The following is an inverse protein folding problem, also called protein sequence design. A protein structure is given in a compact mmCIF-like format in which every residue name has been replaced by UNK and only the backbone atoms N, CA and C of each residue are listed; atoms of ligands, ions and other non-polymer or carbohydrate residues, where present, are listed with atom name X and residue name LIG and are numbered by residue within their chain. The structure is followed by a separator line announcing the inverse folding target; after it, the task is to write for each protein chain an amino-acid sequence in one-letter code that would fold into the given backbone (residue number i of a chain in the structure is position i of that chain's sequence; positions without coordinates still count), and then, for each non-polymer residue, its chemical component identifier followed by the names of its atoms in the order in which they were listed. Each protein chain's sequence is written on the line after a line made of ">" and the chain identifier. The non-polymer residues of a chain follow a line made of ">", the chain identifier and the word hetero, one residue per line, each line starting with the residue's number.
data_IF_680963367822
#
_entry.id   IF_680963367822
#
_cell.length_a   1.000
_cell.length_b   1.000
_cell.length_c   1.000
_cell.angle_alpha   90.00
_cell.angle_beta   90.00
_cell.angle_gamma   90.00
#
_symmetry.space_group_name_H-M   'P 1'
#
loop_
_entity.id
_entity.type
_entity.pdbx_description
1 polymer ?
#
# COMPACT_ATOMS: atom_id res chain seq x y z
N UNK A 1 -32.51 6.70 10.16
CA UNK A 1 -33.44 5.40 10.74
C UNK A 1 -32.48 4.69 9.85
N UNK A 2 -30.75 4.01 11.08
CA UNK A 2 -30.33 3.25 11.23
C UNK A 2 -29.74 2.71 9.57
N UNK A 3 -28.07 3.14 9.30
CA UNK A 3 -27.37 2.56 8.16
C UNK A 3 -26.71 1.85 9.32
N UNK A 4 -27.52 0.30 9.50
CA UNK A 4 -26.54 -0.89 9.76
C UNK A 4 -25.53 -1.05 9.07
N UNK A 5 -24.11 -0.33 9.24
CA UNK A 5 -23.03 -1.19 8.29
C UNK A 5 -22.89 -2.24 8.45
N UNK A 6 -22.91 -3.20 8.01
CA UNK A 6 -23.00 -4.71 8.00
C UNK A 6 -21.17 -4.91 7.48
N UNK A 7 -20.72 -4.68 7.80
CA UNK A 7 -19.04 -5.50 7.59
C UNK A 7 -18.65 -6.38 6.25
N UNK A 8 -18.78 -5.85 5.51
CA UNK A 8 -18.67 -6.32 4.46
C UNK A 8 -17.77 -7.92 4.22
N UNK A 9 -19.36 -8.64 3.39
CA UNK A 9 -18.33 -9.77 3.15
C UNK A 9 -17.15 -9.67 1.91
N UNK A 10 -16.10 -10.66 2.12
CA UNK A 10 -15.01 -11.14 1.30
C UNK A 10 -15.10 -10.87 -0.36
N UNK A 11 -16.74 -10.77 -1.05
CA UNK A 11 -16.47 -10.82 -2.44
C UNK A 11 -16.91 -9.46 -2.57
N UNK A 12 -16.97 -8.26 -1.74
CA UNK A 12 -16.96 -7.06 -1.96
C UNK A 12 -15.37 -6.39 -1.59
N UNK A 13 -14.46 -7.07 -1.32
CA UNK A 13 -13.00 -6.68 -1.48
C UNK A 13 -12.38 -6.48 -2.51
N UNK A 14 -13.25 -7.49 -3.84
CA UNK A 14 -12.80 -7.77 -4.88
C UNK A 14 -12.94 -6.67 -5.72
N UNK A 15 -13.94 -5.75 -5.24
CA UNK A 15 -14.60 -4.57 -6.17
C UNK A 15 -13.43 -3.56 -6.24
N UNK A 16 -12.98 -2.59 -6.89
CA UNK A 16 -12.42 -1.17 -7.45
C UNK A 16 -13.19 0.18 -6.38
N UNK A 17 -14.38 -0.15 -6.51
CA UNK A 17 -15.36 0.88 -6.04
C UNK A 17 -14.63 1.44 -4.22
N UNK A 18 -14.80 0.29 -3.87
CA UNK A 18 -14.48 0.36 -2.48
C UNK A 18 -12.91 1.07 -1.73
N UNK A 19 -12.16 0.62 -2.79
CA UNK A 19 -10.70 1.36 -2.87
C UNK A 19 -10.61 2.28 -3.04
N UNK A 20 -11.63 2.96 -3.92
CA UNK A 20 -11.77 4.43 -4.41
C UNK A 20 -12.51 5.17 -3.31
N UNK A 21 -13.82 4.83 -2.94
CA UNK A 21 -14.08 5.13 -1.74
C UNK A 21 -13.30 5.32 -0.14
N UNK A 22 -12.54 4.05 -0.44
CA UNK A 22 -11.56 3.98 0.91
C UNK A 22 -10.00 5.51 0.79
N UNK A 23 -9.98 5.29 -0.47
CA UNK A 23 -8.80 6.05 -1.04
C UNK A 23 -8.87 7.47 -0.34
N UNK A 24 -10.82 7.91 -1.32
CA UNK A 24 -10.97 9.42 -0.90
C UNK A 24 -11.70 9.35 0.52
N UNK A 25 -11.40 9.00 1.05
CA UNK A 25 -11.59 9.23 2.82
C UNK A 25 -10.08 9.21 3.30
N UNK A 26 -9.15 8.39 2.93
CA UNK A 26 -8.20 8.66 3.16
C UNK A 26 -6.80 9.47 3.03
N UNK A 27 -7.26 10.27 1.73
CA UNK A 27 -6.13 11.28 0.98
C UNK A 27 -6.54 12.42 2.33
N UNK A 28 -8.16 12.82 2.71
CA UNK A 28 -8.12 14.13 3.67
C UNK A 28 -7.66 13.89 5.46
N UNK A 29 -7.53 12.70 5.68
CA UNK A 29 -7.16 11.97 6.96
C UNK A 29 -5.26 12.03 7.32
N UNK A 30 -4.53 11.81 5.62
CA UNK A 30 -3.16 11.63 5.54
C UNK A 30 -3.04 13.35 6.02
N UNK A 31 -3.99 14.07 5.01
CA UNK A 31 -3.70 15.65 5.21
C UNK A 31 -4.08 16.19 6.51
N UNK A 32 -4.99 15.97 7.22
CA UNK A 32 -5.03 16.05 8.58
C UNK A 32 -4.12 15.91 9.57
N UNK A 33 -3.05 14.68 9.50
CA UNK A 33 -1.99 14.16 10.13
C UNK A 33 -0.75 15.51 10.05
N UNK A 34 -0.34 15.73 8.51
CA UNK A 34 0.41 16.75 8.30
C UNK A 34 0.07 18.17 8.75
N UNK A 35 -0.76 18.62 8.52
CA UNK A 35 -1.62 20.12 8.42
C UNK A 35 -1.28 20.08 10.31
N UNK A 36 -2.07 19.29 10.82
CA UNK A 36 -1.85 19.14 12.23
C UNK A 36 -0.51 19.68 13.09
N UNK A 37 0.29 19.02 12.56
CA UNK A 37 1.85 19.12 12.52
C UNK A 37 2.28 20.64 12.40
N UNK A 38 2.37 20.93 11.20
CA UNK A 38 2.88 22.10 10.31
C UNK A 38 2.20 23.83 11.03
N UNK A 39 0.76 23.17 12.11
CA UNK A 39 0.06 24.51 12.69
C UNK A 39 0.67 24.91 14.19
N UNK A 40 1.60 23.74 14.83
CA UNK A 40 2.04 23.99 16.15
C UNK A 40 3.19 22.82 16.61
N UNK A 41 3.67 21.94 15.77
CA UNK A 41 4.73 20.93 16.60
C UNK A 41 5.75 20.95 15.02
N UNK A 42 7.17 20.03 15.44
CA UNK A 42 7.64 19.74 14.38
C UNK A 42 7.26 19.16 13.21
N UNK A 43 7.74 18.99 12.07
CA UNK A 43 7.72 18.49 10.96
C UNK A 43 7.40 17.05 11.16
N UNK A 44 7.01 16.14 10.23
CA UNK A 44 7.00 14.60 10.78
C UNK A 44 6.87 13.70 9.60
N UNK A 45 7.81 12.70 9.45
CA UNK A 45 8.34 11.84 8.68
C UNK A 45 6.77 10.66 8.28
N UNK A 46 5.59 11.12 7.18
CA UNK A 46 4.83 10.44 6.81
C UNK A 46 5.13 9.04 6.32
N UNK A 47 5.21 7.96 6.41
CA UNK A 47 4.81 7.16 5.63
C UNK A 47 3.97 6.38 5.78
N UNK A 48 3.28 6.01 4.67
CA UNK A 48 1.34 5.16 4.22
C UNK A 48 2.10 3.26 3.42
N UNK A 49 1.56 2.52 4.69
CA UNK A 49 1.99 0.83 4.12
C UNK A 49 0.68 0.52 3.75
N UNK A 50 0.75 -0.21 2.22
CA UNK A 50 -0.33 -0.52 1.81
C UNK A 50 -0.41 -2.21 1.66
N UNK A 51 -0.97 -3.08 2.57
CA UNK A 51 -1.05 -4.27 2.58
C UNK A 51 -2.19 -4.94 1.39
N UNK A 52 -1.90 -5.78 0.60
CA UNK A 52 -3.00 -6.94 -0.07
C UNK A 52 -3.89 -5.25 -1.07
N UNK A 53 -5.03 -5.77 -0.77
CA UNK A 53 -6.39 -4.53 -1.29
C UNK A 53 -5.91 -3.43 -0.39
N UNK A 54 -5.14 -3.50 0.62
CA UNK A 54 -5.09 -2.17 0.97
C UNK A 54 -3.92 -0.95 0.11
N UNK A 55 -2.97 -1.83 -0.65
CA UNK A 55 -2.32 -1.24 -1.54
C UNK A 55 -3.22 -0.54 -2.92
N UNK A 56 -4.06 -0.81 -3.03
CA UNK A 56 -4.68 -0.56 -4.47
C UNK A 56 -5.63 0.98 -3.53
N UNK A 57 -6.50 0.51 -2.26
CA UNK A 57 -6.59 1.51 -1.43
C UNK A 57 -6.03 2.62 -1.38
N UNK A 58 -5.17 2.61 -1.01
CA UNK A 58 -3.63 3.68 -0.73
C UNK A 58 -3.58 3.97 -1.85
N UNK A 59 -3.66 3.85 -3.18
CA UNK A 59 -3.14 3.92 -4.67
C UNK A 59 -3.89 5.50 -4.55
N UNK A 60 -5.53 4.70 -4.54
CA UNK A 60 -6.75 5.81 -4.93
C UNK A 60 -6.33 7.13 -3.84
N UNK A 61 -5.71 6.82 -2.63
CA UNK A 61 -5.50 8.18 -1.76
C UNK A 61 -4.76 9.03 -2.30
N UNK A 62 -3.90 8.41 -2.30
CA UNK A 62 -2.63 8.85 -2.56
C UNK A 62 -2.35 9.86 -3.94
N UNK A 63 -3.35 9.61 -5.24
CA UNK A 63 -4.01 10.38 -6.31
C UNK A 63 -4.19 11.41 -5.70
N UNK A 64 -5.32 11.85 -4.91
CA UNK A 64 -5.74 12.44 -4.02
C UNK A 64 -5.22 13.44 -3.30
N UNK A 65 -3.96 13.04 -2.59
CA UNK A 65 -3.40 13.83 -1.33
C UNK A 65 -2.37 14.76 -2.09
N UNK A 66 -1.89 16.06 -1.37
CA UNK A 66 -1.57 17.05 -1.56
C UNK A 66 0.05 16.85 -1.74
N UNK A 67 1.01 17.35 -2.68
CA UNK A 67 2.37 16.79 -2.63
C UNK A 67 3.23 16.93 -1.64
N UNK A 68 3.89 16.09 -1.07
CA UNK A 68 4.45 15.97 0.25
C UNK A 68 3.90 15.96 1.39
N UNK A 69 2.70 15.10 1.57
CA UNK A 69 2.11 14.83 2.11
C UNK A 69 2.43 13.69 3.14
N UNK A 70 2.54 12.59 1.88
CA UNK A 70 3.55 11.51 2.55
C UNK A 70 4.79 11.19 2.01
N UNK A 71 5.46 10.95 2.63
CA UNK A 71 6.90 10.78 2.72
C UNK A 71 8.12 9.62 1.84
N UNK A 72 6.76 8.21 1.86
CA UNK A 72 7.36 7.45 1.86
C UNK A 72 6.10 6.27 1.67
N UNK A 73 6.09 5.80 0.44
CA UNK A 73 4.78 4.56 0.37
C UNK A 73 5.56 3.22 0.06
N UNK A 74 5.06 2.44 0.55
CA UNK A 74 5.17 1.23 0.33
C UNK A 74 3.80 0.19 0.02
N UNK A 75 3.94 -0.42 -1.23
CA UNK A 75 2.71 -1.60 -1.77
C UNK A 75 3.50 -2.73 -1.34
N UNK A 76 2.65 -3.95 -0.87
CA UNK A 76 3.20 -5.03 -0.25
C UNK A 76 2.28 -6.19 -0.51
N UNK A 77 1.95 -7.67 -1.14
CA UNK A 77 1.54 -8.34 -1.61
C UNK A 77 0.33 -7.72 -2.46
N UNK A 78 0.53 -6.68 -2.71
CA UNK A 78 -0.29 -5.97 -3.58
C UNK A 78 -0.83 -7.01 -4.89
N UNK A 79 -2.64 -6.72 -4.97
CA UNK A 79 -3.08 -6.89 -6.47
C UNK A 79 -2.50 -6.25 -7.22
N UNK A 80 -2.21 -5.29 -7.04
CA UNK A 80 -2.26 -4.09 -7.97
C UNK A 80 -2.18 -2.67 -7.27
N UNK A 81 -2.06 -1.61 -7.91
CA UNK A 81 -2.29 -0.11 -7.69
C UNK A 81 -2.59 0.54 -8.60
N UNK A 82 -3.65 2.07 -8.50
CA UNK A 82 -4.35 2.22 -9.49
C UNK A 82 -2.93 2.98 -10.72
N UNK A 83 -3.91 2.59 -11.60
CA UNK A 83 -2.84 2.41 -12.98
C UNK A 83 -2.72 4.02 -13.46
N UNK A 84 -0.93 3.89 -13.79
CA UNK A 84 -0.72 5.10 -14.48
C UNK A 84 -1.04 6.71 -13.97
N UNK A 85 -1.55 6.47 -12.49
CA UNK A 85 -1.02 7.54 -11.83
C UNK A 85 0.35 8.53 -11.05
N UNK A 86 0.65 9.15 -11.20
CA UNK A 86 1.17 9.73 -9.90
C UNK A 86 1.00 9.87 -8.58
N UNK A 87 1.33 9.21 -7.41
CA UNK A 87 0.92 8.99 -6.08
C UNK A 87 1.43 10.12 -5.63
N UNK A 88 1.62 11.08 -6.29
CA UNK A 88 2.03 12.29 -5.22
C UNK A 88 3.13 12.10 -4.27
N UNK A 89 4.13 11.00 -4.37
CA UNK A 89 4.91 10.74 -3.50
C UNK A 89 6.57 11.16 -3.93
N UNK A 90 7.04 11.60 -3.19
CA UNK A 90 8.43 11.66 -3.97
C UNK A 90 9.00 11.15 -4.84
N UNK A 91 9.82 11.22 -6.25
CA UNK A 91 10.80 10.44 -6.73
C UNK A 91 11.77 9.84 -6.18
N UNK A 92 11.56 8.28 -6.17
CA UNK A 92 12.50 7.29 -5.54
C UNK A 92 11.98 7.40 -4.13
N UNK A 93 10.72 7.09 -3.44
CA UNK A 93 10.26 7.37 -2.54
C UNK A 93 9.06 6.30 -2.38
N UNK A 94 8.83 5.54 -3.49
CA UNK A 94 7.53 4.51 -4.18
C UNK A 94 8.43 3.30 -3.73
N UNK A 95 8.10 2.31 -2.98
CA UNK A 95 8.20 0.87 -2.72
C UNK A 95 7.20 -0.54 -3.06
N UNK A 96 8.00 -1.47 -3.46
CA UNK A 96 6.92 -2.49 -3.79
C UNK A 96 7.82 -3.63 -3.08
N UNK A 97 7.36 -4.58 -2.10
CA UNK A 97 7.72 -6.09 -1.83
C UNK A 97 6.79 -7.16 -2.53
N UNK A 98 7.22 -7.95 -3.15
CA UNK A 98 6.93 -8.99 -3.83
C UNK A 98 7.35 -10.45 -3.20
N UNK A 99 6.41 -11.04 -2.15
CA UNK A 99 7.05 -11.93 -2.45
C UNK A 99 6.51 -13.31 -3.24
N UNK A 100 7.68 -13.82 -3.85
CA UNK A 100 7.09 -14.92 -5.19
C UNK A 100 6.49 -15.97 -4.73
N UNK A 101 6.05 -16.49 -3.71
CA UNK A 101 5.19 -17.33 -3.41
C UNK A 101 3.82 -16.67 -3.18
N UNK A 102 3.32 -15.36 -2.84
CA UNK A 102 2.30 -14.86 -2.40
C UNK A 102 1.40 -14.97 -4.41
N UNK A 103 0.83 -15.82 -4.48
CA UNK A 103 0.00 -15.86 -5.10
C UNK A 103 -1.11 -14.58 -5.79
N UNK A 104 -1.53 -13.70 -4.47
CA UNK A 104 -2.28 -12.67 -4.96
C UNK A 104 -1.37 -11.26 -5.75
N UNK A 105 -0.20 -11.44 -5.85
CA UNK A 105 0.73 -10.63 -6.60
C UNK A 105 0.54 -10.95 -8.10
N UNK A 106 -0.15 -11.75 -7.98
CA UNK A 106 -0.37 -12.43 -9.84
C UNK A 106 -1.85 -12.10 -10.41
N UNK A 107 -3.12 -12.20 -8.31
CA UNK A 107 -4.21 -12.17 -9.15
C UNK A 107 -4.68 -11.13 -9.94
N UNK A 108 -4.09 -9.60 -9.32
CA UNK A 108 -5.20 -9.03 -10.02
C UNK A 108 -4.37 -8.31 -11.43
N UNK A 109 -3.46 -8.86 -12.27
CA UNK A 109 -2.68 -8.79 -13.41
C UNK A 109 -3.76 -9.98 -14.11
N UNK A 110 -3.71 -11.20 -13.25
CA UNK A 110 -4.67 -12.15 -14.33
C UNK A 110 -6.25 -12.04 -14.30
N UNK A 111 -6.89 -11.03 -13.46
CA UNK A 111 -8.07 -11.09 -13.43
C UNK A 111 -8.93 -9.59 -14.03
N UNK A 112 -7.62 -9.09 -14.20
CA UNK A 112 -7.85 -7.22 -14.77
C UNK A 112 -8.94 -6.39 -13.51
N UNK A 113 -8.75 -6.41 -12.11
CA UNK A 113 -9.44 -5.82 -11.17
C UNK A 113 -9.04 -4.94 -9.60
N UNK A 114 -7.81 -4.94 -10.82
CA UNK A 114 -7.17 -3.87 -9.29
C UNK A 114 -5.86 -3.14 -9.73
N UNK A 115 -5.90 -2.85 -11.24
CA UNK A 115 -4.56 -2.21 -11.81
C UNK A 115 -3.96 -2.83 -12.32
N UNK A 116 -2.38 -2.05 -12.19
CA UNK A 116 -1.19 -2.69 -12.51
C UNK A 116 -0.74 -3.14 -11.06
N UNK A 117 0.33 -4.07 -11.45
CA UNK A 117 1.55 -4.40 -10.43
C UNK A 117 2.19 -3.32 -10.19
N UNK A 118 2.47 -3.15 -9.18
CA UNK A 118 3.73 -2.47 -8.86
C UNK A 118 4.78 -2.45 -8.94
N UNK A 119 5.59 -3.63 -8.88
CA UNK A 119 6.61 -4.23 -9.24
C UNK A 119 6.94 -4.06 -10.97
N UNK A 120 5.72 -3.98 -11.89
CA UNK A 120 5.97 -3.55 -13.13
C UNK A 120 5.72 -2.10 -13.54
N UNK A 121 6.14 -1.09 -12.47
CA UNK A 121 5.75 -0.01 -12.54
C UNK A 121 7.61 1.00 -12.24
N UNK A 122 7.89 1.72 -12.91
CA UNK A 122 9.63 2.10 -12.99
C UNK A 122 9.71 3.44 -11.98
N UNK A 123 8.53 3.81 -11.40
CA UNK A 123 8.51 4.64 -10.32
C UNK A 123 8.74 4.03 -8.44
N UNK A 124 8.52 3.14 -8.66
CA UNK A 124 8.58 2.00 -7.71
C UNK A 124 9.70 1.30 -7.69
N UNK A 125 10.39 1.04 -6.09
CA UNK A 125 11.72 0.43 -6.09
C UNK A 125 11.31 -0.47 -5.68
N UNK A 126 11.22 -2.19 -5.99
CA UNK A 126 11.23 -2.74 -5.19
C UNK A 126 12.61 -3.84 -4.01
N UNK A 127 12.07 -3.59 -2.90
CA UNK A 127 12.40 -3.95 -1.67
C UNK A 127 12.60 -5.77 -1.47
N UNK A 128 13.65 -6.08 -1.08
CA UNK A 128 13.65 -7.78 -0.74
C UNK A 128 12.53 -8.09 0.41
N UNK A 129 11.75 -8.72 0.02
CA UNK A 129 10.73 -9.32 1.10
C UNK A 129 11.00 -11.05 1.57
N UNK A 130 11.64 -11.30 1.01
CA UNK A 130 12.68 -12.71 1.67
C UNK A 130 11.64 -13.83 0.73
N UNK A 131 12.19 -15.17 0.87
CA UNK A 131 12.03 -16.24 -0.03
C UNK A 131 11.99 -17.63 0.74
N UNK A 132 11.11 -17.29 2.11
CA UNK A 132 11.11 -18.44 2.58
C UNK A 132 9.93 -19.15 2.62
N UNK A 133 10.50 -20.93 1.41
CA UNK A 133 9.32 -21.53 1.00
C UNK A 133 8.29 -22.09 2.01
N UNK A 134 7.12 -21.09 2.01
CA UNK A 134 5.75 -21.48 2.25
C UNK A 134 4.84 -22.27 1.70
N UNK A 135 4.94 -23.29 1.80
CA UNK A 135 3.81 -24.66 1.40
C UNK A 135 2.48 -24.79 1.54
N UNK A 136 2.11 -22.87 1.98
CA UNK A 136 0.78 -22.30 2.31
C UNK A 136 0.36 -21.49 1.39
N UNK A 137 -0.45 -21.29 0.18
CA UNK A 137 -0.35 -20.20 -0.40
C UNK A 137 -0.75 -18.54 0.21
N UNK A 138 -1.90 -19.06 1.17
CA UNK A 138 -2.70 -17.77 2.12
C UNK A 138 -1.45 -17.74 3.30
N UNK A 139 -0.11 -18.66 3.46
CA UNK A 139 0.28 -18.68 4.64
C UNK A 139 1.92 -17.02 3.42
N UNK A 140 2.25 -17.39 2.99
CA UNK A 140 3.02 -16.18 1.94
C UNK A 140 2.69 -15.45 1.96
N UNK A 141 1.28 -14.70 1.52
CA UNK A 141 0.63 -14.00 1.59
C UNK A 141 0.45 -12.96 2.97
N UNK A 142 0.79 -13.61 4.29
CA UNK A 142 0.85 -13.01 5.54
C UNK A 142 2.07 -12.76 6.13
N UNK A 143 3.16 -13.45 5.45
CA UNK A 143 4.61 -13.47 6.00
C UNK A 143 5.52 -12.47 5.78
N UNK A 144 4.83 -10.77 5.22
CA UNK A 144 5.54 -9.95 4.99
C UNK A 144 5.59 -8.87 7.00
N UNK A 145 4.81 -9.56 7.57
CA UNK A 145 4.89 -9.10 9.01
C UNK A 145 6.19 -10.07 10.55
N UNK A 146 5.98 -11.37 9.89
CA UNK A 146 6.84 -12.56 10.53
C UNK A 146 7.94 -11.42 11.04
N UNK A 147 8.27 -11.78 12.30
CA UNK A 147 9.49 -11.55 13.59
C UNK A 147 10.87 -11.77 12.57
N UNK A 148 11.75 -11.06 12.61
CA UNK A 148 13.01 -11.35 12.35
C UNK A 148 12.88 -11.55 10.53
N UNK A 149 11.79 -11.53 9.65
CA UNK A 149 11.86 -11.16 8.38
C UNK A 149 12.42 -10.27 7.28
N UNK A 150 12.86 -10.86 6.41
CA UNK A 150 13.40 -9.73 5.47
C UNK A 150 12.61 -8.54 5.40
N UNK A 151 11.15 -9.16 4.95
CA UNK A 151 10.37 -8.16 4.66
C UNK A 151 10.22 -6.92 5.57
N UNK A 152 9.78 -7.47 6.97
CA UNK A 152 9.82 -6.27 8.26
C UNK A 152 10.97 -5.39 8.38
N UNK A 153 11.81 -6.19 7.92
CA UNK A 153 12.96 -5.16 8.00
C UNK A 153 13.45 -4.05 6.89
N UNK A 154 12.62 -4.31 5.76
CA UNK A 154 12.41 -4.18 4.40
C UNK A 154 11.25 -2.63 4.88
N UNK A 155 9.97 -2.79 5.59
CA UNK A 155 9.38 -1.89 5.82
C UNK A 155 9.32 -1.31 7.08
N UNK A 156 10.23 -1.70 8.05
CA UNK A 156 10.92 -0.87 9.07
C UNK A 156 11.80 0.31 8.23
N UNK A 157 12.50 0.00 7.11
CA UNK A 157 13.36 0.94 6.76
C UNK A 157 12.55 2.46 6.05
N UNK A 158 11.17 1.58 5.75
CA UNK A 158 10.52 2.56 4.79
C UNK A 158 9.89 3.78 6.23
N UNK A 159 9.31 2.77 6.76
CA UNK A 159 8.91 3.82 8.08
C UNK A 159 9.67 4.49 8.88
N UNK A 160 10.84 4.22 8.52
CA UNK A 160 12.28 4.68 9.55
C UNK A 160 12.54 6.10 8.39
N UNK A 161 12.19 6.22 7.01
CA UNK A 161 12.49 7.23 6.15
C UNK A 161 14.38 6.77 5.62
N UNK A 162 14.92 5.50 5.26
CA UNK A 162 15.91 5.08 5.23
C UNK A 162 16.25 3.81 4.03
N UNK A 163 14.93 3.56 3.01
CA UNK A 163 14.71 2.61 2.57
C UNK A 163 15.10 3.36 1.12
N UNK A 164 15.43 4.23 0.79
CA UNK A 164 15.71 5.40 -0.19
C UNK A 164 17.48 5.29 -0.45
#
# INVERSE_FOLDING_TARGET
>A
MDRLRCAPAVASAALPERAEAGGAALAPFLEGIEDSRHAGLDDVHQSLLGHLYGSTTSSYGLTEVRPGVVDDYAAFGSPGTQPGYDLNVPDGHNFVLKNREDPVTYVGDTLMIHGDDPADDNSFTELDANKDLHLNPFGAHSTYFEEDSVALDSLSRVVAGKAG
#
